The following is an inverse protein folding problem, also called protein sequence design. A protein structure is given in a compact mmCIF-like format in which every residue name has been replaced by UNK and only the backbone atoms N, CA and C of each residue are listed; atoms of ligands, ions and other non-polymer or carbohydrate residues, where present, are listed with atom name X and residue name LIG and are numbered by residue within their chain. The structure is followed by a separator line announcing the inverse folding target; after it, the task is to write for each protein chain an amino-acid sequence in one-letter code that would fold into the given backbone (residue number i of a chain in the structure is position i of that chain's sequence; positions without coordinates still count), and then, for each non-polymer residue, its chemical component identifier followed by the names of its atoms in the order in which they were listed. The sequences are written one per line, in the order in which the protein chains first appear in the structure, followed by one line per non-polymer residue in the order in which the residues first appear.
data_IF_918327293882
#
_entry.id   IF_918327293882
#
_cell.length_a   1.000
_cell.length_b   1.000
_cell.length_c   1.000
_cell.angle_alpha   90.00
_cell.angle_beta   90.00
_cell.angle_gamma   90.00
#
_symmetry.space_group_name_H-M   'P 1'
#
loop_
_entity.id
_entity.type
_entity.pdbx_description
1 polymer ?
#
# COMPACT_ATOMS: atom_id res chain seq x y z
N UNK A 1 -2.18 -13.75 2.62
CA UNK A 1 -3.94 -13.38 2.57
C UNK A 1 -4.91 -13.26 1.48
N UNK A 2 -6.34 -13.65 1.08
CA UNK A 2 -6.69 -13.32 -0.01
C UNK A 2 -7.72 -12.06 -0.04
N UNK A 3 -7.99 -11.69 1.08
CA UNK A 3 -8.34 -10.67 1.12
C UNK A 3 -7.52 -9.67 0.79
N UNK A 4 -5.90 -9.27 0.67
CA UNK A 4 -4.69 -8.54 0.41
C UNK A 4 -4.43 -8.85 -1.37
N UNK A 5 -4.51 -9.87 -1.58
CA UNK A 5 -4.31 -10.38 -3.01
C UNK A 5 -5.40 -10.11 -3.87
N UNK A 6 -6.85 -10.31 -3.50
CA UNK A 6 -7.86 -9.99 -4.28
C UNK A 6 -8.05 -8.16 -4.50
N UNK A 7 -7.46 -7.90 -3.42
CA UNK A 7 -7.60 -6.19 -3.85
C UNK A 7 -6.53 -5.72 -4.41
N UNK A 8 -5.12 -5.84 -3.98
CA UNK A 8 -4.15 -5.38 -5.16
C UNK A 8 -4.29 -5.80 -6.68
N UNK A 9 -5.00 -6.88 -6.73
CA UNK A 9 -5.63 -7.46 -8.18
C UNK A 9 -6.45 -6.58 -8.77
N UNK A 10 -7.75 -6.15 -7.94
CA UNK A 10 -8.27 -5.20 -8.36
C UNK A 10 -8.24 -3.86 -8.83
N UNK A 11 -6.83 -3.47 -7.98
CA UNK A 11 -6.07 -2.26 -7.98
C UNK A 11 -5.53 -2.29 -9.42
N UNK A 12 -4.87 -3.41 -8.97
CA UNK A 12 -3.70 -3.52 -10.71
C UNK A 12 -4.58 -3.72 -12.24
N UNK A 13 -5.50 -4.26 -11.85
CA UNK A 13 -6.95 -3.99 -12.86
C UNK A 13 -7.20 -2.91 -13.27
N UNK A 14 -7.44 -1.85 -12.33
CA UNK A 14 -7.77 -0.19 -12.86
C UNK A 14 -6.80 0.54 -13.41
N UNK A 15 -4.95 -0.11 -12.63
CA UNK A 15 -4.13 0.51 -13.23
C UNK A 15 -3.92 0.42 -14.76
N UNK A 16 -3.55 -0.95 -15.28
CA UNK A 16 -3.56 -1.77 -16.39
C UNK A 16 -4.76 -0.84 -17.25
N UNK A 17 -5.70 -0.43 -17.18
CA UNK A 17 -7.03 -0.43 -17.73
C UNK A 17 -6.68 1.11 -17.90
N UNK A 18 -6.17 2.09 -17.38
CA UNK A 18 -6.02 3.36 -17.98
C UNK A 18 -5.02 3.73 -18.18
N UNK A 19 -3.75 2.72 -17.94
CA UNK A 19 -2.33 2.88 -19.10
C UNK A 19 -2.58 2.45 -20.06
N UNK A 20 -3.33 1.57 -20.62
CA UNK A 20 -3.54 0.64 -22.03
C UNK A 20 -4.49 1.56 -22.73
N UNK A 21 -5.23 2.50 -22.28
CA UNK A 21 -6.56 3.20 -22.96
C UNK A 21 -5.83 4.48 -23.38
N UNK A 22 -5.12 5.07 -24.06
CA UNK A 22 -5.18 6.11 -24.56
C UNK A 22 -6.08 7.35 -24.01
N UNK A 23 -7.45 7.43 -24.07
CA UNK A 23 -8.56 7.95 -24.15
C UNK A 23 -8.50 8.17 -22.52
N UNK A 24 -8.70 7.06 -22.00
CA UNK A 24 -9.34 7.01 -20.61
C UNK A 24 -8.07 7.29 -19.64
N UNK A 25 -6.79 7.44 -19.82
CA UNK A 25 -5.57 7.76 -19.41
C UNK A 25 -5.38 9.44 -19.37
N UNK A 26 -5.91 9.60 -20.46
CA UNK A 26 -5.83 11.31 -20.89
C UNK A 26 -6.95 12.02 -20.19
N UNK A 27 -8.12 11.43 -20.15
CA UNK A 27 -9.54 11.65 -19.30
C UNK A 27 -9.12 11.63 -17.75
N UNK A 28 -8.33 10.74 -17.02
CA UNK A 28 -8.05 10.59 -15.70
C UNK A 28 -6.99 11.89 -14.99
N UNK A 29 -5.41 11.97 -16.38
CA UNK A 29 -5.08 12.66 -16.10
C UNK A 29 -5.49 14.29 -15.86
N UNK A 30 -6.61 14.43 -16.94
CA UNK A 30 -7.42 15.90 -16.80
C UNK A 30 -8.45 15.97 -15.68
N UNK A 31 -9.29 15.11 -15.04
CA UNK A 31 -9.84 15.06 -14.17
C UNK A 31 -8.95 14.94 -12.92
N UNK A 32 -7.88 14.67 -12.72
CA UNK A 32 -6.53 14.87 -11.58
C UNK A 32 -6.11 16.34 -11.61
N UNK A 33 -6.13 16.46 -12.50
CA UNK A 33 -5.54 18.49 -12.44
C UNK A 33 -6.60 19.11 -12.14
N UNK A 34 -7.63 19.12 -12.74
CA UNK A 34 -8.93 19.93 -12.21
C UNK A 34 -9.24 20.16 -10.78
N UNK A 35 -9.17 18.59 -10.19
CA UNK A 35 -8.91 18.35 -9.06
C UNK A 35 -8.07 18.70 -8.33
N UNK A 36 -7.14 19.15 -8.62
CA UNK A 36 -5.42 19.68 -8.01
C UNK A 36 -5.37 18.46 -7.13
N UNK A 37 -4.92 17.13 -7.50
CA UNK A 37 -4.88 16.11 -7.02
C UNK A 37 -3.29 15.89 -7.46
N UNK A 38 -2.40 16.17 -6.54
CA UNK A 38 -1.01 15.72 -5.86
C UNK A 38 -0.38 14.27 -6.43
N UNK A 39 0.45 14.20 -6.73
CA UNK A 39 1.19 12.70 -6.50
C UNK A 39 0.99 11.84 -7.68
N UNK A 40 0.74 12.18 -8.64
CA UNK A 40 1.21 12.02 -10.47
C UNK A 40 0.34 10.81 -10.86
N UNK A 41 0.22 9.57 -11.69
CA UNK A 41 -0.36 8.62 -12.03
C UNK A 41 -0.73 7.47 -11.46
N UNK A 42 -1.54 6.51 -12.21
CA UNK A 42 -1.77 5.30 -11.43
C UNK A 42 -0.46 4.13 -11.45
N UNK A 43 -0.29 3.76 -10.48
CA UNK A 43 0.96 2.73 -10.71
C UNK A 43 0.27 1.14 -10.56
N UNK A 44 1.42 0.66 -11.20
CA UNK A 44 1.13 -0.90 -11.49
C UNK A 44 1.62 -1.86 -10.64
N UNK A 45 1.11 -2.70 -10.34
CA UNK A 45 1.67 -4.05 -9.17
C UNK A 45 2.72 -4.58 -10.24
N UNK A 46 3.83 -4.99 -9.62
CA UNK A 46 4.99 -5.61 -10.19
C UNK A 46 5.25 -6.78 -8.75
N UNK A 47 5.35 -8.16 -8.68
CA UNK A 47 5.75 -9.06 -7.77
C UNK A 47 7.76 -9.05 -7.57
N UNK A 48 8.32 -8.85 -8.43
CA UNK A 48 9.64 -8.42 -8.00
C UNK A 48 9.98 -7.08 -7.10
N UNK A 49 9.21 -5.75 -7.21
CA UNK A 49 9.11 -4.73 -6.34
C UNK A 49 8.51 -4.90 -5.09
N UNK A 50 8.77 -5.04 -4.00
CA UNK A 50 8.11 -5.10 -2.95
C UNK A 50 7.44 -3.44 -2.58
N UNK A 51 7.67 -2.78 -3.12
CA UNK A 51 7.21 -1.50 -2.84
C UNK A 51 5.87 -1.16 -3.47
N UNK A 52 6.14 -1.53 -4.55
CA UNK A 52 5.33 -1.51 -5.60
C UNK A 52 3.32 -2.17 -5.33
N UNK A 53 3.23 -2.62 -4.07
CA UNK A 53 2.19 -3.20 -3.46
C UNK A 53 1.31 -2.10 -3.18
N UNK A 54 2.08 -1.25 -2.49
CA UNK A 54 1.61 0.07 -1.73
C UNK A 54 1.65 0.72 -2.53
N UNK A 55 2.39 1.32 -3.40
CA UNK A 55 2.25 2.26 -4.79
C UNK A 55 0.77 1.71 -5.48
N UNK A 56 0.66 0.93 -5.87
CA UNK A 56 -0.49 0.53 -6.46
C UNK A 56 -1.85 0.83 -5.78
N UNK A 57 -2.16 0.72 -4.77
CA UNK A 57 -3.19 0.33 -3.56
C UNK A 57 -3.16 2.11 -3.57
N UNK A 58 -2.29 2.98 -3.16
CA UNK A 58 -2.15 4.07 -2.86
C UNK A 58 -2.16 5.51 -3.99
N UNK A 59 -2.22 4.43 -4.97
CA UNK A 59 -2.55 5.40 -6.79
C UNK A 59 -3.58 5.30 -6.46
N UNK A 60 -4.55 4.16 -6.63
CA UNK A 60 -5.76 3.87 -6.07
C UNK A 60 -6.62 4.71 -5.54
N UNK A 61 -6.79 4.44 -4.47
CA UNK A 61 -6.57 5.28 -3.42
C UNK A 61 -6.86 6.72 -3.13
N UNK A 62 -5.68 7.03 -4.01
CA UNK A 62 -5.59 8.77 -4.15
C UNK A 62 -6.16 9.38 -5.09
N UNK A 63 -6.19 8.38 -6.46
CA UNK A 63 -7.01 8.89 -7.52
C UNK A 63 -8.54 8.77 -7.66
N UNK A 64 -9.01 8.15 -6.31
CA UNK A 64 -10.35 7.91 -6.32
C UNK A 64 -11.79 9.02 -6.78
N UNK A 65 -11.79 10.17 -6.21
CA UNK A 65 -12.51 10.77 -6.77
C UNK A 65 -12.15 11.38 -9.06
N UNK A 66 -10.78 11.28 -8.84
CA UNK A 66 -10.64 11.45 -10.39
C UNK A 66 -11.41 10.17 -11.02
N UNK A 67 -11.45 9.01 -10.72
CA UNK A 67 -11.97 7.56 -11.32
C UNK A 67 -13.30 8.06 -11.45
N UNK A 68 -13.67 8.19 -10.25
CA UNK A 68 -15.24 8.54 -9.87
C UNK A 68 -15.82 9.76 -10.86
N UNK A 69 -15.23 10.66 -11.08
CA UNK A 69 -15.03 11.99 -12.21
C UNK A 69 -15.25 11.19 -13.58
N UNK A 70 -14.55 10.31 -14.15
CA UNK A 70 -13.98 10.05 -15.37
C UNK A 70 -15.50 9.11 -15.37
N UNK A 71 -15.52 8.11 -14.59
CA UNK A 71 -16.71 6.90 -14.62
C UNK A 71 -18.32 8.34 -15.17
N UNK A 72 -18.48 9.23 -14.26
CA UNK A 72 -19.59 10.03 -14.42
C UNK A 72 -19.75 10.73 -16.02
N UNK A 73 -18.51 11.50 -16.13
CA UNK A 73 -18.63 12.18 -17.36
C UNK A 73 -18.31 11.25 -18.35
N UNK A 74 -17.72 10.56 -18.47
CA UNK A 74 -17.39 9.42 -19.83
C UNK A 74 -17.35 8.05 -20.09
N UNK A 75 -18.39 7.34 -19.67
CA UNK A 75 -19.22 5.94 -18.76
C UNK A 75 -18.27 4.92 -20.05
N UNK A 76 -18.87 5.16 -21.17
CA UNK A 76 -18.39 4.51 -22.73
C UNK A 76 -16.79 4.38 -22.77
N UNK A 77 -16.24 5.23 -22.09
CA UNK A 77 -14.34 5.10 -22.61
C UNK A 77 -14.34 4.37 -21.87
N UNK A 78 -15.16 3.99 -20.53
CA UNK A 78 -14.65 2.70 -19.69
C UNK A 78 -15.67 1.20 -20.14
N UNK A 79 -14.50 1.02 -21.43
CA UNK A 79 -15.33 -0.48 -21.61
C UNK A 79 -15.28 -1.61 -20.96
N UNK A 80 -14.47 -1.81 -19.93
CA UNK A 80 -14.13 -3.05 -18.71
C UNK A 80 -15.29 -2.90 -17.80
N UNK A 81 -16.22 -3.80 -17.44
CA UNK A 81 -17.29 -3.89 -16.52
C UNK A 81 -17.11 -4.02 -15.59
N UNK A 82 -15.75 -4.75 -15.46
CA UNK A 82 -15.03 -4.58 -13.92
C UNK A 82 -14.57 -3.56 -13.35
N UNK A 83 -13.89 -2.80 -14.11
CA UNK A 83 -13.11 -1.50 -13.75
C UNK A 83 -14.51 -0.81 -13.15
N UNK A 84 -15.72 -0.73 -14.00
CA UNK A 84 -16.39 0.20 -13.55
C UNK A 84 -17.14 -0.40 -12.39
N UNK A 85 -17.21 -1.86 -11.94
CA UNK A 85 -17.69 -1.99 -10.80
C UNK A 85 -16.92 -1.58 -9.53
N UNK A 86 -15.52 -1.71 -9.67
CA UNK A 86 -14.76 -1.49 -8.89
C UNK A 86 -14.71 0.45 -8.04
N UNK A 87 -14.71 1.40 -9.38
CA UNK A 87 -14.94 2.53 -9.80
C UNK A 87 -16.34 2.89 -8.62
N UNK A 88 -17.22 2.15 -8.66
CA UNK A 88 -18.67 2.72 -7.92
C UNK A 88 -18.75 1.56 -6.48
N UNK A 89 -17.81 1.06 -6.20
CA UNK A 89 -17.22 0.21 -4.73
C UNK A 89 -17.64 0.72 -4.03
N UNK A 90 -17.90 1.78 -2.72
CA UNK A 90 -17.46 2.10 -1.89
C UNK A 90 -16.89 1.22 -1.06
N UNK A 91 -17.27 -0.16 -0.84
CA UNK A 91 -16.33 -1.24 -0.23
C UNK A 91 -14.85 -1.58 -0.82
N UNK A 92 -14.81 -1.69 -2.06
CA UNK A 92 -13.84 -1.42 -2.67
C UNK A 92 -12.62 -0.55 -2.10
N UNK A 93 -13.34 0.54 -2.34
CA UNK A 93 -12.00 1.77 -1.63
C UNK A 93 -12.00 1.31 -0.42
N UNK A 94 -12.78 1.45 0.32
CA UNK A 94 -12.63 1.24 2.10
C UNK A 94 -11.61 -0.15 1.92
N UNK A 95 -11.99 -0.89 1.40
CA UNK A 95 -10.55 -2.31 1.85
C UNK A 95 -9.39 -1.42 0.95
N UNK A 96 -9.09 -1.01 -0.18
CA UNK A 96 -7.60 -0.20 -0.65
C UNK A 96 -7.98 0.73 0.55
N UNK A 97 -7.89 1.75 0.63
CA UNK A 97 -7.70 1.94 1.98
C UNK A 97 -6.75 2.15 2.96
N UNK A 98 -7.74 0.72 3.43
CA UNK A 98 -7.19 0.02 4.70
C UNK A 98 -6.02 -0.89 4.56
N UNK A 99 -5.75 -1.15 3.24
CA UNK A 99 -4.50 -2.31 3.16
C UNK A 99 -3.44 -1.05 2.69
N UNK A 100 -4.06 -0.29 2.14
CA UNK A 100 -2.81 0.80 2.07
C UNK A 100 -2.39 1.47 3.64
N UNK A 101 -2.56 1.49 4.52
CA UNK A 101 -2.46 2.09 5.68
C UNK A 101 -1.32 1.42 6.63
N UNK A 102 -2.03 -0.16 5.69
CA UNK A 102 -1.24 -1.40 6.48
C UNK A 102 0.13 -1.40 5.63
N UNK A 103 0.22 -1.11 4.23
CA UNK A 103 1.72 -1.26 3.28
C UNK A 103 2.16 -0.34 3.75
N UNK A 104 2.07 0.97 4.27
CA UNK A 104 2.71 1.84 4.11
C UNK A 104 4.01 2.27 5.44
N UNK A 105 3.81 1.44 6.41
CA UNK A 105 5.09 1.24 7.06
C UNK A 105 5.71 0.37 6.86
N UNK A 106 5.41 -0.87 5.91
CA UNK A 106 6.20 -1.99 5.33
C UNK A 106 7.03 -0.75 4.01
N UNK A 107 6.66 -0.30 3.43
CA UNK A 107 6.57 0.50 2.42
C UNK A 107 8.24 1.50 2.90
N UNK A 108 7.88 2.04 3.62
CA UNK A 108 8.70 3.14 4.46
C UNK A 108 10.05 2.46 5.23
N UNK A 109 9.51 1.07 5.89
CA UNK A 109 10.59 0.41 6.42
C UNK A 109 11.88 -0.34 5.06
N UNK A 110 10.77 -0.53 4.68
CA UNK A 110 11.77 -1.17 3.18
C UNK A 110 13.05 0.05 2.35
N UNK A 111 12.17 1.17 1.96
CA UNK A 111 13.04 2.42 1.54
C UNK A 111 14.08 2.95 2.52
N UNK A 112 14.03 2.73 4.13
CA UNK A 112 14.48 3.25 5.03
C UNK A 112 16.03 1.70 5.28
N UNK A 113 15.76 1.12 4.86
CA UNK A 113 16.29 -0.39 5.11
C UNK A 113 17.30 -0.49 3.66
N UNK A 114 16.86 -0.10 2.97
CA UNK A 114 17.65 -0.28 1.39
C UNK A 114 18.48 0.63 1.23
N UNK A 115 18.72 2.12 2.48
CA UNK A 115 20.03 3.18 2.50
C UNK A 115 20.93 2.32 2.46
N UNK A 116 22.15 3.23 2.11
CA UNK A 116 23.90 2.31 2.05
C UNK A 116 24.16 2.75 3.53
N UNK A 117 23.33 4.12 4.27
CA UNK A 117 23.98 3.80 5.88
C UNK A 117 22.98 3.51 6.96
N UNK A 118 22.37 2.11 6.74
CA UNK A 118 21.27 1.19 7.65
C UNK A 118 22.39 0.36 8.10
N UNK A 119 21.90 0.34 8.98
CA UNK A 119 22.80 -0.43 10.43
C UNK A 119 21.92 -1.43 11.03
N UNK A 120 22.12 -2.47 11.55
CA UNK A 120 21.57 -3.36 12.79
C UNK A 120 20.50 -2.94 13.33
N UNK A 121 20.98 -1.45 14.43
CA UNK A 121 19.68 -0.52 15.08
C UNK A 121 18.86 -0.09 14.27
N UNK A 122 19.06 0.40 13.28
CA UNK A 122 17.74 0.45 12.38
C UNK A 122 17.06 -0.50 11.62
N UNK A 123 17.43 -1.44 11.72
CA UNK A 123 16.61 -2.75 11.67
C UNK A 123 15.81 -3.44 12.73
N UNK A 124 16.04 -2.88 13.29
CA UNK A 124 15.55 -3.47 15.11
C UNK A 124 14.56 -2.12 15.50
N UNK A 125 14.67 -0.57 14.98
CA UNK A 125 13.95 0.25 15.14
C UNK A 125 12.67 0.08 14.38
N UNK A 126 12.79 -0.28 12.93
CA UNK A 126 11.89 -0.59 12.20
C UNK A 126 10.77 -1.80 12.15
N UNK A 127 11.59 -2.62 12.86
CA UNK A 127 10.78 -4.21 13.84
C UNK A 127 9.53 -3.61 14.33
N UNK A 128 10.42 -2.62 15.45
CA UNK A 128 9.24 -2.24 16.55
C UNK A 128 8.11 -1.40 15.86
N UNK A 129 8.61 -0.48 14.95
CA UNK A 129 7.83 0.54 14.17
C UNK A 129 6.33 -0.36 13.52
N UNK A 130 7.39 -1.35 12.85
CA UNK A 130 6.25 -2.38 12.04
C UNK A 130 5.12 -3.17 12.96
N UNK A 131 5.88 -3.34 14.52
CA UNK A 131 4.68 -4.09 15.31
C UNK A 131 3.75 -3.56 15.69
N UNK A 132 4.29 -1.89 16.11
CA UNK A 132 3.47 -0.78 16.41
C UNK A 132 2.21 -0.81 15.65
N UNK A 133 2.70 -0.67 14.40
CA UNK A 133 1.96 -0.23 13.08
C UNK A 133 0.59 -1.85 13.29
N UNK A 134 1.32 -2.64 13.19
CA UNK A 134 0.36 -4.25 13.22
C UNK A 134 -0.74 -3.76 14.48
N UNK A 135 0.13 -3.68 15.12
CA UNK A 135 -1.25 -3.88 16.41
C UNK A 135 -2.08 -2.43 16.81
N UNK A 136 -1.87 -1.47 15.60
CA UNK A 136 -3.02 -0.27 15.82
C UNK A 136 -4.23 -0.98 14.37
N UNK A 137 -3.83 -1.81 14.00
CA UNK A 137 -4.38 -2.01 12.96
C UNK A 137 -6.03 -2.35 13.09
N UNK A 138 -7.43 -2.01 12.54
CA UNK A 138 -8.48 -1.99 13.50
C UNK A 138 -8.76 -3.64 12.83
N UNK A 139 -9.37 -4.19 14.33
CA UNK A 139 -9.77 -5.50 14.46
C UNK A 139 -10.99 -6.29 14.15
N UNK A 140 -11.87 -5.46 14.36
CA UNK A 140 -13.28 -5.92 14.06
C UNK A 140 -13.72 -6.20 12.72
N UNK A 141 -13.42 -5.19 11.31
CA UNK A 141 -13.66 -5.43 10.57
C UNK A 141 -12.65 -6.13 9.33
N UNK A 142 -11.60 -6.22 10.13
CA UNK A 142 -10.05 -7.17 9.42
C UNK A 142 -9.37 -8.26 10.35
N UNK A 143 -10.29 -8.64 11.05
CA UNK A 143 -9.53 -9.31 12.21
C UNK A 143 -8.58 -10.53 11.78
N UNK A 144 -9.61 -11.26 11.11
CA UNK A 144 -8.73 -12.92 9.90
C UNK A 144 -6.91 -11.86 9.41
N UNK A 145 -7.39 -11.09 8.64
CA UNK A 145 -6.24 -10.18 8.02
C UNK A 145 -4.79 -9.84 8.95
N UNK A 146 -5.32 -8.84 10.25
CA UNK A 146 -5.08 -8.68 11.10
C UNK A 146 -3.99 -9.90 12.01
N UNK A 147 -4.98 -10.74 12.40
CA UNK A 147 -4.19 -12.01 12.70
C UNK A 147 -3.14 -12.76 11.98
N UNK A 148 -3.34 -12.50 10.86
CA UNK A 148 -2.33 -13.10 9.65
C UNK A 148 -1.19 -12.40 9.58
N UNK A 149 -1.02 -11.07 9.50
CA UNK A 149 -0.16 -10.03 9.96
C UNK A 149 0.36 -10.50 11.31
N UNK A 150 -0.06 -10.95 12.35
CA UNK A 150 0.55 -11.05 13.79
C UNK A 150 1.22 -12.17 13.63
N UNK A 151 0.63 -13.09 13.19
CA UNK A 151 1.34 -14.17 12.78
C UNK A 151 2.68 -14.35 11.90
N UNK A 152 2.21 -13.45 10.67
CA UNK A 152 3.42 -13.16 9.63
C UNK A 152 5.11 -12.69 10.83
N UNK A 153 4.40 -11.48 10.92
CA UNK A 153 5.40 -10.91 11.78
C UNK A 153 6.06 -11.68 13.25
N UNK A 154 5.15 -12.50 13.88
CA UNK A 154 5.69 -12.96 14.74
C UNK A 154 6.84 -14.27 14.40
N UNK A 155 6.44 -15.17 12.95
CA UNK A 155 7.42 -15.99 12.17
C UNK A 155 8.54 -15.37 11.97
N UNK A 156 8.72 -14.31 11.24
CA UNK A 156 10.20 -13.41 11.03
C UNK A 156 10.51 -13.22 11.84
N UNK A 157 9.81 -12.53 13.36
CA UNK A 157 10.55 -11.93 14.54
C UNK A 157 11.69 -13.53 15.02
N UNK A 158 10.90 -14.41 15.26
CA UNK A 158 11.61 -15.86 15.60
C UNK A 158 12.71 -15.98 14.75
N UNK A 159 13.14 -15.57 13.92
CA UNK A 159 14.57 -15.93 13.39
C UNK A 159 15.75 -15.02 13.55
N UNK A 160 15.20 -14.01 14.70
CA UNK A 160 15.95 -12.43 15.28
C UNK A 160 17.00 -12.99 16.07
N UNK A 161 18.41 -12.92 16.27
CA UNK A 161 18.89 -13.21 17.49
C UNK A 161 18.12 -11.54 18.56
N UNK A 162 17.55 -11.49 19.28
CA UNK A 162 17.02 -10.35 20.30
C UNK A 162 18.21 -9.70 20.94
N UNK A 163 19.21 -10.62 21.45
CA UNK A 163 20.38 -10.24 21.86
C UNK A 163 21.35 -9.31 21.06
N UNK A 164 21.33 -9.68 20.18
CA UNK A 164 22.56 -9.28 18.93
C UNK A 164 21.50 -7.89 18.94
N UNK A 165 20.14 -7.73 18.31
CA UNK A 165 19.36 -6.62 18.18
C UNK A 165 19.51 -5.61 19.13
N UNK A 166 19.07 -5.71 20.29
CA UNK A 166 19.34 -5.10 21.15
C UNK A 166 20.64 -4.45 21.89
N UNK A 167 21.36 -5.34 21.61
CA UNK A 167 22.86 -4.79 21.85
C UNK A 167 23.12 -3.67 20.77
N UNK A 168 22.56 -4.21 19.34
CA UNK A 168 23.46 -2.44 18.57
C UNK A 168 22.29 -1.80 18.84
N UNK A 169 21.08 -1.79 19.33
CA UNK A 169 20.07 -0.58 19.65
C UNK A 169 21.01 -0.24 20.75
N UNK A 170 21.29 -0.49 21.65
CA UNK A 170 21.93 -0.05 22.52
C UNK A 170 23.02 0.63 22.54
N UNK A 171 23.97 0.13 21.29
CA UNK A 171 25.03 0.97 21.05
C UNK A 171 24.84 2.37 20.15
N UNK A 172 23.49 2.40 19.54
CA UNK A 172 23.87 3.57 18.68
C UNK A 172 23.25 4.82 19.68
N UNK A 173 23.79 6.17 18.97
CA UNK A 173 24.66 7.37 19.21
C UNK A 173 22.81 7.96 19.70
N UNK A 174 21.99 7.60 19.33
CA UNK A 174 20.48 8.26 19.61
C UNK A 174 19.84 7.72 20.61
N UNK A 175 20.19 6.38 21.48
CA UNK A 175 19.86 5.77 22.49
C UNK A 175 19.74 6.87 23.79
N UNK A 176 18.68 6.77 24.42
CA UNK A 176 18.72 7.67 25.69
C UNK A 176 18.61 7.11 26.83
N UNK A 177 18.68 5.66 27.36
CA UNK A 177 18.35 5.08 28.52
C UNK A 177 16.85 4.95 28.94
#
# INVERSE_FOLDING_TARGET
HDFAKQTIKSCNQIASFFKKSHTGGRLLADAASTLKIKGGSLKSYCETRWTSMYETTNSVSRLQAALETVLLNNPNDITSKAVKKYIRSLEFFGNVNKLTEVLKPIKTAITLLESANTNLSDCFIQLILLANAIKKLPSQKMMEFHQHCIKAFNKRWANFDPKLYILAYFLHPGYRG
#
